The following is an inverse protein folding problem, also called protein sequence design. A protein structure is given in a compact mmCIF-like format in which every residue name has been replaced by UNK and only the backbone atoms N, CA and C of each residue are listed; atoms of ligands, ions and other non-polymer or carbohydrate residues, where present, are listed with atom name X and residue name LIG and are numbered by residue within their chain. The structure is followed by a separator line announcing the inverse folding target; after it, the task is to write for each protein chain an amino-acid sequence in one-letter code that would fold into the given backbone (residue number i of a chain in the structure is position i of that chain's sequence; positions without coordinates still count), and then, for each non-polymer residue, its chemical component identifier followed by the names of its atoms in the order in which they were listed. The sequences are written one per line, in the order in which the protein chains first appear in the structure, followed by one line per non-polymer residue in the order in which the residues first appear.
data_IF_659938099617
#
_entry.id   IF_659938099617
#
_cell.length_a   1.000
_cell.length_b   1.000
_cell.length_c   1.000
_cell.angle_alpha   90.00
_cell.angle_beta   90.00
_cell.angle_gamma   90.00
#
_symmetry.space_group_name_H-M   'P 1'
#
loop_
_entity.id
_entity.type
_entity.pdbx_description
1 polymer ?
#
# COMPACT_ATOMS: atom_id res chain seq x y z
N UNK A 1 22.95 28.54 22.05
CA UNK A 1 22.03 27.84 21.55
C UNK A 1 22.48 27.16 20.72
N UNK A 2 22.25 25.70 20.89
CA UNK A 2 23.01 25.00 19.56
C UNK A 2 21.20 24.41 19.01
N UNK A 3 21.29 24.94 17.71
CA UNK A 3 20.31 24.21 16.87
C UNK A 3 20.82 22.74 16.31
N UNK A 4 19.72 21.63 17.05
CA UNK A 4 19.75 20.59 16.41
C UNK A 4 19.16 20.45 15.14
N UNK A 5 19.67 20.69 14.06
CA UNK A 5 19.12 20.60 12.85
C UNK A 5 18.67 18.62 12.79
N UNK A 6 17.57 18.28 13.07
CA UNK A 6 16.95 17.22 12.55
C UNK A 6 17.70 16.70 10.86
N UNK A 7 18.08 16.22 10.39
CA UNK A 7 18.54 15.77 8.88
C UNK A 7 17.09 14.09 9.13
N UNK A 8 16.00 14.80 8.84
CA UNK A 8 15.28 13.42 8.13
C UNK A 8 16.19 12.48 6.77
N UNK A 9 16.94 11.31 7.43
CA UNK A 9 17.32 10.33 6.64
C UNK A 9 16.11 9.83 5.94
N UNK A 10 16.32 10.09 4.54
CA UNK A 10 15.09 9.20 3.68
C UNK A 10 16.46 8.04 3.80
N UNK A 11 15.32 6.92 4.14
CA UNK A 11 15.74 5.50 3.88
C UNK A 11 15.38 4.88 2.78
N UNK A 12 15.83 4.58 2.00
CA UNK A 12 15.41 4.21 0.60
C UNK A 12 16.46 2.59 1.04
N UNK A 13 15.40 1.58 1.95
CA UNK A 13 15.88 0.40 1.96
C UNK A 13 15.33 -0.41 0.65
N UNK A 14 16.10 -1.30 0.23
CA UNK A 14 15.66 -2.05 -0.89
C UNK A 14 15.11 -3.58 -0.12
N UNK A 15 14.23 -2.88 1.21
CA UNK A 15 13.26 -4.09 1.80
C UNK A 15 12.22 -4.79 0.64
N UNK A 16 12.18 -5.55 0.61
CA UNK A 16 11.22 -5.82 0.07
C UNK A 16 9.59 -5.94 0.52
N UNK A 17 9.58 -5.72 1.95
CA UNK A 17 8.13 -5.86 3.22
C UNK A 17 8.51 -4.05 3.51
N UNK A 18 7.38 -4.03 3.76
CA UNK A 18 6.90 -2.48 4.23
C UNK A 18 6.36 -3.00 5.59
N UNK A 19 6.83 -2.20 6.49
CA UNK A 19 6.43 -2.08 8.12
C UNK A 19 6.39 -0.54 8.40
N UNK A 20 5.17 -0.63 9.06
CA UNK A 20 4.91 1.03 9.35
C UNK A 20 4.09 0.64 10.73
N UNK A 21 4.30 1.61 11.69
CA UNK A 21 3.71 1.79 12.97
C UNK A 21 3.26 3.13 13.02
N UNK A 22 2.67 2.68 13.88
CA UNK A 22 1.51 4.43 14.13
C UNK A 22 2.17 5.15 14.98
N UNK A 23 2.52 6.76 15.31
CA UNK A 23 3.05 7.71 16.05
C UNK A 23 2.70 7.61 17.40
N UNK A 24 2.52 6.66 18.09
CA UNK A 24 2.25 6.01 19.29
C UNK A 24 2.94 4.41 19.89
N UNK A 25 2.39 3.69 18.56
CA UNK A 25 2.87 2.34 18.07
C UNK A 25 1.35 2.07 18.49
N UNK A 26 0.56 2.26 18.24
CA UNK A 26 -0.88 1.78 19.01
C UNK A 26 -1.02 0.70 17.72
N UNK A 27 -0.85 1.00 16.55
CA UNK A 27 -1.05 0.02 15.11
C UNK A 27 0.26 -0.17 14.76
N UNK A 28 0.29 -1.39 14.08
CA UNK A 28 0.98 -1.78 13.11
C UNK A 28 1.13 -2.63 11.79
N UNK A 29 1.28 -2.07 10.85
CA UNK A 29 0.99 -2.93 9.72
C UNK A 29 2.15 -3.20 8.86
N UNK A 30 1.92 -4.37 7.97
CA UNK A 30 3.05 -4.47 7.30
C UNK A 30 2.69 -5.41 6.02
N UNK A 31 3.29 -4.97 4.97
CA UNK A 31 3.08 -5.50 3.05
C UNK A 31 4.04 -5.82 2.98
N UNK A 32 4.22 -7.15 2.41
CA UNK A 32 4.92 -7.66 1.83
C UNK A 32 4.69 -8.69 0.35
N UNK A 33 5.30 -9.53 -0.14
CA UNK A 33 5.40 -10.35 -1.48
C UNK A 33 5.43 -11.79 -0.54
N UNK A 34 4.42 -12.59 -1.10
CA UNK A 34 3.88 -13.57 -0.18
C UNK A 34 3.98 -15.11 -1.58
N UNK A 35 5.39 -15.89 -1.71
CA UNK A 35 4.87 -17.17 -3.11
C UNK A 35 4.24 -18.22 -2.42
N UNK A 36 3.08 -18.15 -3.00
CA UNK A 36 1.74 -18.82 -2.78
C UNK A 36 2.17 -20.40 -3.87
N UNK A 37 2.68 -20.50 -5.33
CA UNK A 37 2.85 -21.42 -5.85
C UNK A 37 3.98 -20.85 -6.26
N UNK A 38 4.38 -22.25 -7.19
CA UNK A 38 6.29 -22.13 -7.80
C UNK A 38 5.32 -20.37 -8.90
N UNK A 39 4.38 -20.70 -9.45
CA UNK A 39 4.18 -19.88 -10.70
C UNK A 39 3.69 -18.08 -10.08
N UNK A 40 3.05 -17.79 -8.62
CA UNK A 40 2.15 -16.74 -8.44
C UNK A 40 3.06 -16.15 -7.15
N UNK A 41 3.10 -15.26 -7.23
CA UNK A 41 3.45 -14.52 -6.15
C UNK A 41 2.44 -12.91 -5.95
N UNK A 42 1.85 -13.00 -4.26
CA UNK A 42 0.64 -12.42 -3.79
C UNK A 42 1.14 -10.92 -3.06
N UNK A 43 0.83 -10.02 -3.35
CA UNK A 43 0.92 -9.22 -1.97
C UNK A 43 0.39 -9.65 -0.77
N UNK A 44 0.61 -9.64 0.05
CA UNK A 44 -0.13 -9.94 1.67
C UNK A 44 0.09 -8.86 2.73
N UNK A 45 -0.83 -8.44 2.97
CA UNK A 45 -0.42 -7.80 4.52
C UNK A 45 -1.27 -8.22 5.72
N UNK A 46 -1.04 -7.67 7.12
CA UNK A 46 -1.33 -7.95 8.13
C UNK A 46 -1.48 -6.52 8.85
N UNK A 47 -2.06 -6.69 9.69
CA UNK A 47 -2.89 -6.04 11.01
C UNK A 47 -2.04 -5.91 12.66
N UNK A 48 -1.74 -5.06 13.04
CA UNK A 48 -1.83 -5.46 14.87
C UNK A 48 -2.17 -4.35 15.63
N UNK A 49 -2.77 -4.69 16.24
CA UNK A 49 -3.50 -3.81 17.44
C UNK A 49 -2.42 -3.64 19.05
N UNK A 50 -1.45 -3.40 18.96
CA UNK A 50 -1.12 -3.18 20.54
C UNK A 50 -0.44 -4.11 20.54
N UNK A 51 -0.12 -4.93 19.88
CA UNK A 51 1.46 -6.06 19.71
C UNK A 51 -0.04 -6.89 18.86
N UNK A 52 -1.01 -7.27 19.11
CA UNK A 52 -1.62 -8.48 18.74
C UNK A 52 -2.49 -7.99 17.35
N UNK A 53 -2.41 -9.63 16.97
CA UNK A 53 -3.17 -9.42 15.34
C UNK A 53 -3.90 -9.52 15.21
N UNK A 54 -4.85 -8.38 14.45
CA UNK A 54 -6.20 -8.16 14.47
C UNK A 54 -6.76 -8.54 12.88
N UNK A 55 -5.63 -8.41 12.10
CA UNK A 55 -5.89 -8.93 10.46
C UNK A 55 -4.68 -9.73 10.09
N UNK A 56 -5.04 -10.92 10.42
CA UNK A 56 -4.03 -11.68 9.83
C UNK A 56 -3.58 -12.25 8.30
N UNK A 57 -3.10 -12.53 7.71
CA UNK A 57 -2.40 -12.70 6.29
C UNK A 57 -3.37 -12.78 5.35
N UNK A 58 -3.63 -11.19 4.70
CA UNK A 58 -5.10 -10.98 3.89
C UNK A 58 -4.18 -10.54 3.20
N UNK A 59 -4.90 -10.99 1.26
CA UNK A 59 -4.58 -10.39 0.43
C UNK A 59 -4.75 -9.20 -0.30
N UNK A 60 -3.75 -8.67 -0.72
CA UNK A 60 -4.38 -7.27 -1.13
C UNK A 60 -4.26 -7.46 -2.56
N UNK A 61 -5.50 -6.57 -3.16
CA UNK A 61 -5.82 -7.32 -4.79
C UNK A 61 -6.77 -6.49 -5.54
N UNK A 62 -6.84 -6.43 -6.73
CA UNK A 62 -7.73 -5.93 -7.35
C UNK A 62 -7.42 -6.79 -8.94
N UNK A 63 -9.10 -6.53 -9.41
CA UNK A 63 -9.26 -7.28 -10.76
C UNK A 63 -9.45 -5.93 -11.79
N UNK A 64 -8.91 -6.26 -12.90
CA UNK A 64 -8.46 -5.40 -13.69
C UNK A 64 -9.28 -5.43 -15.02
N UNK A 65 -9.90 -4.94 -15.98
CA UNK A 65 -10.32 -5.05 -17.23
C UNK A 65 -9.66 -4.15 -18.15
N UNK A 66 -8.47 -4.79 -18.29
CA UNK A 66 -7.39 -4.42 -19.30
C UNK A 66 -7.81 -4.39 -20.97
N UNK A 67 -8.30 -5.11 -21.49
CA UNK A 67 -8.66 -6.05 -22.53
C UNK A 67 -8.45 -5.35 -23.99
N UNK A 68 -9.11 -4.08 -23.78
CA UNK A 68 -9.13 -2.97 -24.93
C UNK A 68 -7.58 -2.72 -25.54
N UNK A 69 -6.88 -2.36 -23.94
CA UNK A 69 -5.63 -1.73 -24.10
C UNK A 69 -4.44 -2.83 -24.48
N UNK A 70 -4.71 -4.28 -24.00
CA UNK A 70 -4.20 -5.56 -24.51
C UNK A 70 -3.74 -5.67 -25.89
N UNK A 71 -5.34 -5.58 -26.99
CA UNK A 71 -5.47 -5.45 -28.00
C UNK A 71 -4.52 -4.77 -28.53
N UNK A 72 -5.08 -3.37 -28.22
CA UNK A 72 -3.92 -2.29 -28.88
C UNK A 72 -2.96 -2.38 -29.29
N UNK A 73 -1.73 -2.96 -28.17
CA UNK A 73 -0.90 -2.96 -28.09
C UNK A 73 -0.36 -4.06 -28.36
N UNK A 74 -1.24 -5.45 -29.35
CA UNK A 74 -1.06 -6.49 -29.46
C UNK A 74 -0.65 -7.80 -28.57
N UNK A 75 -0.66 -7.29 -27.63
CA UNK A 75 -0.20 -8.15 -26.05
C UNK A 75 -0.90 -9.51 -26.18
N UNK A 76 -0.96 -10.60 -25.47
CA UNK A 76 -1.51 -11.81 -25.38
C UNK A 76 -2.70 -10.78 -24.34
N UNK A 77 -3.61 -11.20 -24.26
CA UNK A 77 -4.65 -11.03 -23.02
C UNK A 77 -4.62 -12.47 -21.64
N UNK A 78 -3.55 -12.22 -21.00
CA UNK A 78 -3.71 -12.49 -20.24
C UNK A 78 -5.02 -12.51 -18.44
N UNK A 79 -5.90 -13.55 -18.88
CA UNK A 79 -7.20 -13.33 -17.84
C UNK A 79 -6.87 -14.01 -16.82
N UNK A 80 -5.70 -13.03 -15.80
CA UNK A 80 -5.71 -13.29 -14.64
C UNK A 80 -6.71 -13.21 -13.46
N UNK A 81 -7.14 -13.94 -12.69
CA UNK A 81 -8.01 -13.82 -11.78
C UNK A 81 -7.98 -12.31 -10.97
N UNK A 82 -6.52 -12.30 -10.63
CA UNK A 82 -5.86 -11.08 -9.51
C UNK A 82 -4.61 -10.39 -10.56
N UNK A 83 -5.49 -9.55 -10.92
CA UNK A 83 -4.50 -8.11 -11.51
C UNK A 83 -2.75 -8.24 -10.99
N UNK A 84 -3.19 -8.17 -9.22
CA UNK A 84 -2.20 -7.42 -8.61
C UNK A 84 -1.01 -9.02 -8.71
N UNK A 85 -1.35 -10.10 -8.88
CA UNK A 85 -1.03 -11.05 -8.97
C UNK A 85 0.84 -10.82 -9.66
N UNK A 86 1.71 -11.45 -9.19
CA UNK A 86 3.23 -11.44 -9.94
C UNK A 86 3.92 -10.20 -9.83
N UNK A 87 3.16 -8.69 -9.18
CA UNK A 87 3.66 -7.76 -9.32
C UNK A 87 5.13 -7.92 -8.11
N UNK A 88 6.19 -7.35 -8.74
CA UNK A 88 7.30 -7.43 -7.93
C UNK A 88 7.88 -6.11 -7.31
N UNK A 89 8.12 -5.97 -5.32
CA UNK A 89 8.71 -5.18 -4.92
C UNK A 89 9.96 -4.77 -5.51
N UNK A 90 9.87 -3.04 -5.94
CA UNK A 90 11.20 -2.15 -6.37
C UNK A 90 11.44 -2.00 -5.39
N UNK A 91 10.75 -1.25 -4.40
CA UNK A 91 11.09 -0.43 -3.56
C UNK A 91 10.26 -0.14 -2.33
N UNK A 92 10.75 0.41 -1.41
CA UNK A 92 9.79 0.71 -0.05
C UNK A 92 10.77 2.11 0.58
N UNK A 93 9.71 3.33 -0.05
CA UNK A 93 10.09 4.33 0.46
C UNK A 93 9.03 5.18 1.78
N UNK A 94 9.76 5.37 2.78
CA UNK A 94 9.35 5.91 4.38
C UNK A 94 9.09 7.57 3.97
N UNK A 95 7.96 8.53 4.01
CA UNK A 95 7.85 9.53 4.18
C UNK A 95 7.99 10.01 5.64
N UNK A 96 8.93 11.30 6.16
CA UNK A 96 8.18 12.18 6.97
C UNK A 96 7.19 12.03 7.83
N UNK A 97 7.52 11.98 9.35
CA UNK A 97 5.97 11.70 10.38
C UNK A 97 5.48 13.31 10.11
N UNK A 98 3.90 12.93 10.43
CA UNK A 98 3.45 14.21 9.52
C UNK A 98 2.59 14.38 11.30
N UNK A 99 2.81 15.59 11.69
CA UNK A 99 1.88 16.18 12.75
C UNK A 99 1.56 17.43 13.18
N UNK A 100 0.25 17.79 12.40
CA UNK A 100 -0.07 19.00 12.08
C UNK A 100 -1.89 19.29 12.49
N UNK A 101 -2.22 20.19 12.69
CA UNK A 101 -3.51 20.65 13.28
C UNK A 101 -3.62 21.53 12.52
N UNK A 102 -5.20 21.91 12.13
CA UNK A 102 -6.13 22.76 11.60
C UNK A 102 -7.38 22.85 12.12
N UNK A 103 -8.16 24.06 11.53
CA UNK A 103 -9.07 24.63 11.91
C UNK A 103 -10.62 24.40 11.03
N UNK A 104 -11.45 23.34 10.75
CA UNK A 104 -12.28 23.36 9.85
C UNK A 104 -13.07 24.90 10.18
N UNK A 105 -13.74 25.44 8.77
CA UNK A 105 -14.58 26.20 9.23
C UNK A 105 -16.44 25.70 9.30
N UNK A 106 -16.68 24.66 9.98
CA UNK A 106 -17.71 24.12 9.84
C UNK A 106 -17.67 22.63 10.63
N UNK A 107 -18.69 22.03 11.09
CA UNK A 107 -18.28 20.71 11.63
C UNK A 107 -18.04 20.71 13.41
N UNK A 108 -18.50 19.39 13.54
CA UNK A 108 -18.39 19.20 15.63
C UNK A 108 -16.97 19.67 16.03
N UNK A 109 -16.01 19.61 15.39
CA UNK A 109 -14.73 19.50 16.19
C UNK A 109 -14.15 21.23 15.55
N UNK A 110 -13.73 22.21 16.50
CA UNK A 110 -13.31 23.04 16.11
C UNK A 110 -11.76 23.04 15.61
N UNK A 111 -10.80 21.58 16.01
CA UNK A 111 -9.27 21.58 15.72
C UNK A 111 -9.03 19.96 15.52
N UNK A 112 -8.95 19.70 14.89
CA UNK A 112 -8.60 18.71 13.63
C UNK A 112 -7.07 18.46 14.01
N UNK A 113 -6.48 17.30 14.90
CA UNK A 113 -4.92 16.59 14.00
C UNK A 113 -5.02 15.53 13.68
N UNK A 114 -4.06 15.76 12.66
CA UNK A 114 -3.83 14.74 11.62
C UNK A 114 -2.34 14.47 12.32
N UNK A 115 -2.41 13.36 12.72
CA UNK A 115 -1.13 13.01 13.09
C UNK A 115 -0.71 11.18 12.47
N UNK A 116 0.08 10.95 11.59
CA UNK A 116 0.36 9.58 10.55
C UNK A 116 1.77 9.46 10.86
N UNK A 117 2.42 8.10 10.33
CA UNK A 117 3.25 7.58 9.76
C UNK A 117 3.39 6.91 8.38
N UNK A 118 3.74 7.47 7.38
CA UNK A 118 3.42 7.53 5.84
C UNK A 118 4.30 6.33 5.01
N UNK A 119 4.10 5.44 4.48
CA UNK A 119 4.93 4.79 3.68
C UNK A 119 4.17 4.31 2.02
N UNK A 120 5.48 4.53 1.26
CA UNK A 120 4.47 3.76 -0.20
C UNK A 120 5.72 2.56 -0.83
N UNK A 121 4.68 1.98 -1.16
CA UNK A 121 5.95 0.37 -1.84
C UNK A 121 5.48 0.60 -3.13
N UNK A 122 6.45 0.36 -4.24
CA UNK A 122 6.77 0.36 -5.42
C UNK A 122 6.89 -0.63 -5.65
N UNK A 123 5.79 -0.79 -6.84
CA UNK A 123 5.56 -2.56 -7.73
C UNK A 123 5.57 -2.25 -9.21
N UNK A 124 5.92 -3.31 -9.69
CA UNK A 124 6.22 -3.09 -11.20
C UNK A 124 5.74 -4.45 -11.59
N UNK A 125 5.32 -5.07 -13.18
CA UNK A 125 5.09 -6.72 -13.31
C UNK A 125 6.61 -6.42 -14.29
N UNK A 126 7.47 -7.20 -14.30
CA UNK A 126 8.52 -7.64 -14.88
C UNK A 126 8.24 -8.77 -16.40
N UNK A 127 7.21 -8.52 -17.19
CA UNK A 127 6.49 -9.58 -17.78
C UNK A 127 6.63 -8.32 -19.30
N UNK A 128 7.39 -7.17 -19.10
CA UNK A 128 7.67 -6.35 -20.32
C UNK A 128 6.40 -5.02 -20.72
N UNK A 129 5.42 -5.41 -19.36
CA UNK A 129 4.46 -4.59 -20.24
C UNK A 129 4.73 -3.13 -19.36
N UNK A 130 5.59 -2.74 -18.88
CA UNK A 130 5.78 -1.79 -17.97
C UNK A 130 4.61 -1.17 -17.29
N UNK A 131 3.94 -2.08 -16.46
CA UNK A 131 2.46 -1.70 -15.36
C UNK A 131 3.62 -1.47 -13.96
N UNK A 132 2.89 -0.83 -13.52
CA UNK A 132 3.19 -0.51 -12.67
C UNK A 132 2.09 -0.09 -11.27
N UNK A 133 2.28 0.07 -9.85
CA UNK A 133 1.50 0.18 -8.34
C UNK A 133 2.13 0.17 -7.94
N UNK A 134 1.68 1.71 -6.67
CA UNK A 134 2.08 2.01 -5.53
C UNK A 134 1.03 1.85 -4.55
N UNK A 135 1.54 1.17 -3.30
CA UNK A 135 0.62 1.28 -2.18
C UNK A 135 0.83 1.96 -1.24
N UNK A 136 0.28 3.00 -0.96
CA UNK A 136 0.18 3.93 0.00
C UNK A 136 -0.45 3.76 1.32
N UNK A 137 0.69 3.75 1.97
CA UNK A 137 0.48 3.05 3.24
C UNK A 137 0.12 4.19 4.52
N UNK A 138 -0.89 4.65 5.24
CA UNK A 138 -1.03 5.48 6.39
C UNK A 138 -1.23 5.12 8.00
N UNK A 139 -0.30 5.06 8.66
CA UNK A 139 -0.51 4.23 9.94
C UNK A 139 -1.12 5.50 10.95
N UNK A 140 -1.97 5.48 11.31
CA UNK A 140 -2.65 6.50 12.79
C UNK A 140 -3.23 5.85 14.10
N UNK A 141 -3.16 6.76 14.62
CA UNK A 141 -3.29 6.26 15.99
C UNK A 141 -4.83 5.44 16.45
N UNK A 142 -5.41 5.81 15.46
CA UNK A 142 -7.17 5.55 15.71
C UNK A 142 -7.17 4.17 14.54
N UNK A 143 -6.46 3.99 13.57
CA UNK A 143 -6.35 3.16 12.74
C UNK A 143 -5.35 3.23 11.02
N UNK A 144 -5.15 2.43 10.42
CA UNK A 144 -4.60 1.81 9.40
C UNK A 144 -5.44 1.99 7.98
N UNK A 145 -5.02 3.19 7.12
CA UNK A 145 -5.63 3.15 5.86
C UNK A 145 -4.26 2.95 4.88
N UNK A 146 -5.19 2.54 3.45
CA UNK A 146 -4.17 2.41 2.58
C UNK A 146 -5.01 2.45 1.40
N UNK A 147 -4.24 2.87 -0.19
CA UNK A 147 -4.93 2.73 -1.38
C UNK A 147 -3.47 1.97 -2.56
N UNK A 148 -4.61 1.72 -3.49
CA UNK A 148 -3.54 2.13 -4.56
C UNK A 148 -3.61 2.60 -5.40
N UNK A 149 -2.38 3.23 -5.74
CA UNK A 149 -2.23 4.22 -6.81
C UNK A 149 -1.48 3.76 -7.76
N UNK A 150 -2.24 4.02 -9.37
CA UNK A 150 -1.37 3.59 -10.29
C UNK A 150 -0.63 4.81 -10.98
N UNK A 151 0.52 4.93 -11.17
CA UNK A 151 1.40 5.96 -11.80
C UNK A 151 1.10 6.08 -12.98
N UNK A 152 1.52 7.07 -14.08
CA UNK A 152 1.25 7.65 -15.36
C UNK A 152 1.69 6.08 -15.98
N UNK A 153 1.67 5.55 -17.03
CA UNK A 153 2.05 4.94 -17.58
C UNK A 153 2.28 5.23 -18.99
N UNK A 154 3.47 4.81 -19.51
CA UNK A 154 4.36 5.93 -20.35
C UNK A 154 3.17 5.82 -21.96
N UNK A 155 2.28 4.91 -22.11
CA UNK A 155 1.93 4.58 -23.27
C UNK A 155 -0.02 5.37 -23.22
N UNK A 156 -0.53 6.31 -22.23
CA UNK A 156 -0.68 6.82 -21.55
C UNK A 156 -2.16 5.99 -21.64
N UNK A 157 -1.87 4.54 -20.65
CA UNK A 157 -3.02 3.38 -20.23
C UNK A 157 -3.95 3.82 -19.16
N UNK A 158 -5.46 3.98 -19.82
CA UNK A 158 -5.74 3.83 -18.64
C UNK A 158 -6.42 2.55 -18.06
N UNK A 159 -6.30 2.36 -16.49
CA UNK A 159 -7.06 0.99 -16.21
C UNK A 159 -8.10 1.13 -15.50
N UNK A 160 -9.07 0.32 -16.42
CA UNK A 160 -10.32 -0.40 -15.85
C UNK A 160 -10.31 -1.25 -14.65
N UNK A 161 -10.76 -0.55 -13.40
CA UNK A 161 -10.68 -1.54 -11.90
C UNK A 161 -12.28 -1.92 -12.35
N UNK A 162 -12.56 -3.20 -12.16
CA UNK A 162 -13.88 -4.09 -12.33
C UNK A 162 -13.95 -4.58 -11.03
N UNK A 163 -13.39 -4.70 -9.85
CA UNK A 163 -13.29 -5.25 -8.62
C UNK A 163 -12.25 -5.27 -7.51
N UNK A 164 -12.96 -4.93 -6.50
CA UNK A 164 -11.54 -4.73 -5.21
C UNK A 164 -11.86 -6.30 -5.06
N UNK A 165 -10.60 -7.17 -4.54
CA UNK A 165 -10.38 -8.52 -4.28
C UNK A 165 -9.29 -8.58 -2.84
N UNK A 166 -9.47 -7.15 -2.40
CA UNK A 166 -8.82 -7.27 -0.90
C UNK A 166 -9.56 -7.96 0.22
N UNK A 167 -8.69 -8.93 0.99
CA UNK A 167 -8.84 -9.65 1.93
C UNK A 167 -8.97 -9.05 3.27
N UNK A 168 -9.84 -9.30 4.32
CA UNK A 168 -9.72 -9.05 5.44
C UNK A 168 -9.35 -10.44 6.58
N UNK A 169 -9.25 -11.01 6.82
CA UNK A 169 -8.54 -11.87 7.32
C UNK A 169 -8.63 -11.85 9.26
N UNK A 170 -9.96 -11.69 9.83
CA UNK A 170 -9.66 -11.75 11.06
C UNK A 170 -9.46 -12.98 12.11
N UNK A 171 -8.22 -12.70 12.94
CA UNK A 171 -7.75 -12.98 13.78
C UNK A 171 -8.61 -13.84 15.09
N UNK A 172 -8.76 -15.30 15.57
CA UNK A 172 -9.30 -15.60 16.16
C UNK A 172 -9.16 -14.43 17.49
N UNK A 173 -10.45 -14.15 18.40
CA UNK A 173 -10.00 -13.65 19.14
C UNK A 173 -9.94 -12.05 18.90
N UNK A 174 -10.02 -11.38 18.02
CA UNK A 174 -10.35 -10.06 17.50
C UNK A 174 -11.19 -8.98 18.02
N UNK A 175 -12.25 -9.62 18.46
CA UNK A 175 -13.10 -8.96 18.64
C UNK A 175 -13.36 -8.66 20.55
#
# INVERSE_FOLDING_TARGET
AYALTCTASLYAGHSKELKLTSPEGVHEVMFRQEKISSSVNEIVYQVKYRGREVIGNSRAGLQLDNRTWELALARKINQVKCWMDNLEVDSVIYQPAVNKSWHPLYGERSTVREAYNEATMYLSKKDGSNYRLNIEVRAYDEGIAFRYFFPEHPQAIFHKVVGDLTEYTFSPGAM
#
